data_IF_300257794547
#
_entry.id   IF_300257794547
#
_cell.length_a   1.000
_cell.length_b   1.000
_cell.length_c   1.000
_cell.angle_alpha   90.00
_cell.angle_beta   90.00
_cell.angle_gamma   90.00
#
_symmetry.space_group_name_H-M   'P 1'
#
loop_
_entity.id
_entity.type
_entity.pdbx_description
1 polymer ?
#
# COMPACT_ATOMS: atom_id res chain seq x y z
N UNK A 1 3.57 22.67 -2.29
CA UNK A 1 4.00 21.25 -2.08
C UNK A 1 5.95 21.21 -2.13
N UNK A 2 6.31 21.65 -0.78
CA UNK A 2 7.81 21.71 -0.96
C UNK A 2 8.62 20.37 -0.60
N UNK A 3 9.42 20.06 -1.55
CA UNK A 3 10.31 18.96 -1.10
C UNK A 3 10.83 18.78 0.25
N UNK A 4 11.62 19.80 0.72
CA UNK A 4 12.55 20.58 2.32
C UNK A 4 11.41 20.29 2.76
N UNK A 5 10.08 20.66 2.63
CA UNK A 5 8.91 20.11 3.73
C UNK A 5 8.75 19.05 4.18
N UNK A 6 8.21 18.30 2.80
CA UNK A 6 8.38 17.05 3.19
C UNK A 6 9.35 16.43 4.16
N UNK A 7 10.47 16.46 3.66
CA UNK A 7 12.10 15.72 4.05
C UNK A 7 12.05 16.22 5.58
N UNK A 8 11.88 17.67 5.92
CA UNK A 8 11.29 18.00 7.30
C UNK A 8 10.51 16.97 8.14
N UNK A 9 9.17 16.92 7.61
CA UNK A 9 8.34 16.59 8.01
C UNK A 9 8.30 14.99 8.64
N UNK A 10 9.03 14.15 7.14
CA UNK A 10 9.49 12.85 7.86
C UNK A 10 10.90 12.85 8.91
N UNK A 11 11.08 14.03 9.07
CA UNK A 11 12.39 13.84 10.05
C UNK A 11 12.00 14.54 11.77
N UNK A 12 10.78 14.99 11.45
CA UNK A 12 10.38 15.74 12.58
C UNK A 12 9.22 15.08 13.32
N UNK A 13 8.16 14.44 12.54
CA UNK A 13 6.71 14.12 12.92
C UNK A 13 6.98 12.70 13.31
N UNK A 14 5.74 12.27 14.01
CA UNK A 14 5.89 10.67 14.06
C UNK A 14 4.75 10.17 13.30
N UNK A 15 4.85 8.96 13.15
CA UNK A 15 3.92 8.24 11.93
C UNK A 15 2.70 8.52 12.55
N UNK A 16 1.33 8.85 11.40
CA UNK A 16 -0.14 8.60 12.55
C UNK A 16 -0.59 7.11 12.45
N UNK A 17 -0.22 6.50 11.44
CA UNK A 17 -0.57 5.04 11.82
C UNK A 17 0.51 4.28 10.96
N UNK A 18 0.53 2.66 11.22
CA UNK A 18 1.76 1.88 10.28
C UNK A 18 0.66 0.49 10.08
N UNK A 19 1.18 -0.03 9.35
CA UNK A 19 0.86 -1.48 9.01
C UNK A 19 2.83 -2.71 8.87
N UNK A 20 2.23 -3.58 9.20
CA UNK A 20 3.11 -4.81 9.18
C UNK A 20 2.78 -5.48 8.01
N UNK A 21 3.78 -5.80 7.13
CA UNK A 21 3.21 -6.31 5.67
C UNK A 21 3.82 -7.64 5.73
N UNK A 22 2.98 -8.42 5.43
CA UNK A 22 3.83 -9.70 5.77
C UNK A 22 3.20 -10.97 5.04
N UNK A 23 4.20 -12.02 3.83
CA UNK A 23 3.48 -12.95 3.33
C UNK A 23 4.68 -13.56 3.31
N UNK A 24 4.77 -14.60 2.18
CA UNK A 24 5.87 -16.01 2.39
C UNK A 24 7.08 -15.26 1.72
N UNK A 25 7.80 -15.32 2.45
CA UNK A 25 9.52 -14.59 2.45
C UNK A 25 9.17 -13.23 2.43
N UNK A 26 8.25 -12.18 2.28
CA UNK A 26 7.61 -11.10 2.50
C UNK A 26 7.84 -10.42 3.44
N UNK A 27 8.24 -9.30 3.61
CA UNK A 27 8.46 -8.91 5.17
C UNK A 27 8.62 -7.07 4.97
N UNK A 28 7.55 -6.27 5.40
CA UNK A 28 7.97 -4.95 5.31
C UNK A 28 6.86 -4.18 6.43
N UNK A 29 7.05 -2.96 6.04
CA UNK A 29 6.53 -1.69 6.69
C UNK A 29 5.74 -0.92 6.13
N UNK A 30 4.83 -0.32 6.18
CA UNK A 30 4.17 1.05 5.51
C UNK A 30 4.30 2.07 7.18
N UNK A 31 4.76 3.20 7.00
CA UNK A 31 4.21 4.14 8.00
C UNK A 31 3.63 5.41 7.38
N UNK A 32 2.53 6.01 8.19
CA UNK A 32 1.74 6.90 7.83
C UNK A 32 1.79 8.14 8.10
N UNK A 33 2.16 9.27 7.78
CA UNK A 33 2.46 10.65 7.98
C UNK A 33 0.88 11.37 7.78
N UNK A 34 0.82 12.28 8.32
CA UNK A 34 -0.13 13.46 8.21
C UNK A 34 0.45 14.57 7.44
N UNK A 35 0.34 14.36 6.24
CA UNK A 35 0.87 15.56 5.36
C UNK A 35 0.11 17.00 5.13
N UNK A 36 -0.15 18.39 5.04
CA UNK A 36 -0.93 18.83 4.86
C UNK A 36 -3.28 18.12 4.82
N UNK A 37 -3.71 18.40 3.80
CA UNK A 37 -4.62 17.75 3.26
C UNK A 37 -4.86 16.17 3.04
N UNK A 38 -3.50 15.58 2.93
CA UNK A 38 -3.56 14.39 2.93
C UNK A 38 -2.69 13.48 3.77
N UNK A 39 -1.62 12.34 3.33
CA UNK A 39 -0.68 11.60 3.57
C UNK A 39 0.52 11.20 2.81
N UNK A 40 1.45 11.68 3.74
CA UNK A 40 2.61 10.95 3.72
C UNK A 40 2.66 9.49 3.21
N UNK A 41 3.19 8.07 2.76
CA UNK A 41 3.06 6.68 2.71
C UNK A 41 4.87 6.48 2.66
N UNK A 42 5.52 5.70 3.43
CA UNK A 42 6.83 5.43 3.58
C UNK A 42 6.56 3.79 3.46
N UNK A 43 6.86 3.42 2.58
CA UNK A 43 7.21 2.01 2.56
C UNK A 43 8.87 1.66 2.74
N UNK A 44 8.79 0.21 2.88
CA UNK A 44 10.07 -0.17 3.30
C UNK A 44 9.32 -2.06 3.08
N UNK A 45 9.93 -2.44 1.82
CA UNK A 45 9.37 -4.45 1.61
C UNK A 45 10.73 -4.84 1.31
N UNK A 46 11.25 -6.13 1.45
CA UNK A 46 11.82 -7.02 1.39
C UNK A 46 11.20 -8.55 1.10
N UNK A 47 12.00 -9.06 0.16
CA UNK A 47 11.31 -10.76 -0.16
C UNK A 47 10.49 -10.59 -1.41
N UNK A 48 10.50 -9.47 -2.14
CA UNK A 48 9.57 -9.27 -3.12
C UNK A 48 10.38 -10.18 -4.24
N UNK A 49 9.36 -10.98 -5.01
CA UNK A 49 9.68 -11.82 -6.24
C UNK A 49 10.58 -10.91 -7.13
N UNK A 50 11.78 -11.54 -7.55
CA UNK A 50 12.43 -10.57 -8.79
C UNK A 50 12.80 -11.42 -9.90
N UNK A 51 12.44 -12.31 -9.99
CA UNK A 51 12.62 -13.57 -11.20
C UNK A 51 12.34 -13.52 -12.14
N UNK A 52 13.49 -13.01 -13.21
CA UNK A 52 13.06 -13.17 -14.66
C UNK A 52 12.95 -11.33 -15.29
N UNK A 53 12.97 -10.88 -16.40
CA UNK A 53 12.86 -9.42 -16.84
C UNK A 53 11.58 -8.62 -16.85
N UNK A 54 10.29 -9.69 -16.11
CA UNK A 54 9.05 -8.66 -16.11
C UNK A 54 8.81 -8.56 -14.28
N UNK A 55 9.52 -8.87 -13.65
CA UNK A 55 9.45 -9.02 -11.95
C UNK A 55 9.93 -7.49 -11.14
N UNK A 56 9.52 -6.86 -10.66
CA UNK A 56 9.93 -5.66 -9.40
C UNK A 56 9.06 -5.23 -9.75
N UNK A 57 8.28 -5.02 -10.22
CA UNK A 57 6.54 -4.27 -10.22
C UNK A 57 5.91 -4.61 -9.48
N UNK A 58 4.90 -4.09 -8.64
CA UNK A 58 4.35 -4.63 -7.97
C UNK A 58 3.06 -4.07 -7.67
N UNK A 59 1.48 -4.30 -7.85
CA UNK A 59 0.26 -3.33 -7.91
C UNK A 59 0.40 -2.86 -6.14
N UNK A 60 0.09 -2.10 -5.74
CA UNK A 60 0.10 -1.62 -4.65
C UNK A 60 -1.19 -0.96 -3.82
N UNK A 61 -2.10 -1.44 -3.56
CA UNK A 61 -3.72 -0.91 -3.28
C UNK A 61 -3.92 -1.02 -1.43
N UNK A 62 -4.70 0.08 -1.24
CA UNK A 62 -5.77 -0.02 0.32
C UNK A 62 -6.25 -0.55 -0.17
N UNK A 63 -6.86 -1.79 0.34
CA UNK A 63 -8.13 -2.83 0.44
C UNK A 63 -9.47 -1.97 1.75
N UNK A 64 -10.64 -2.70 1.54
CA UNK A 64 -11.72 -1.85 2.23
C UNK A 64 -11.77 -2.60 3.63
N UNK A 65 -11.28 -4.37 3.79
CA UNK A 65 -11.70 -5.15 4.79
C UNK A 65 -9.76 -4.72 5.92
N UNK A 66 -10.32 -5.14 6.94
CA UNK A 66 -10.04 -4.87 8.20
C UNK A 66 -8.77 -5.94 8.77
N UNK A 67 -8.87 -7.35 7.69
CA UNK A 67 -7.80 -8.35 8.45
C UNK A 67 -7.18 -8.93 7.30
N UNK A 68 -5.98 -9.08 7.84
CA UNK A 68 -5.14 -10.14 6.57
C UNK A 68 -5.57 -11.47 6.96
N UNK A 69 -6.66 -11.99 6.34
CA UNK A 69 -7.14 -12.66 6.64
C UNK A 69 -8.09 -13.33 5.28
N UNK A 70 -8.28 -14.69 5.32
CA UNK A 70 -8.90 -15.24 4.27
C UNK A 70 -8.74 -16.88 4.15
N UNK A 71 -9.11 -17.87 3.28
CA UNK A 71 -9.21 -18.96 2.77
C UNK A 71 -7.57 -19.86 2.76
N UNK A 72 -7.54 -20.76 2.15
CA UNK A 72 -6.81 -21.84 2.51
C UNK A 72 -5.90 -21.21 0.78
N UNK A 73 -6.79 -21.50 -0.12
CA UNK A 73 -6.42 -21.01 -1.68
C UNK A 73 -6.14 -19.31 -1.93
N UNK A 74 -7.04 -18.66 -0.73
CA UNK A 74 -6.78 -17.22 -0.97
C UNK A 74 -6.68 -16.74 0.13
N UNK A 75 -5.19 -16.61 0.75
CA UNK A 75 -4.74 -16.26 2.34
C UNK A 75 -5.33 -15.03 2.65
N UNK A 76 -5.68 -13.90 1.70
CA UNK A 76 -6.00 -12.43 1.96
C UNK A 76 -7.56 -12.40 1.25
N UNK A 77 -8.37 -13.43 1.10
CA UNK A 77 -9.86 -13.05 0.30
C UNK A 77 -10.57 -12.09 1.58
N UNK A 78 -10.19 -11.92 2.49
CA UNK A 78 -11.05 -10.91 3.36
C UNK A 78 -10.98 -9.38 3.58
N UNK A 79 -9.84 -8.83 2.60
CA UNK A 79 -9.54 -7.84 2.80
C UNK A 79 -10.45 -6.97 1.69
N UNK A 80 -11.60 -7.63 1.25
CA UNK A 80 -12.81 -6.97 -0.13
C UNK A 80 -11.85 -5.98 -1.21
N UNK A 81 -12.23 -5.01 -2.11
CA UNK A 81 -12.10 -4.63 -3.24
C UNK A 81 -11.57 -3.79 -2.40
N UNK A 82 -11.13 -2.91 -3.65
CA UNK A 82 -10.15 -1.07 -3.33
C UNK A 82 -10.66 -0.39 -2.07
N UNK A 83 -10.32 0.53 -1.09
CA UNK A 83 -10.97 1.37 -0.78
C UNK A 83 -11.13 2.78 -1.87
N UNK A 84 -12.36 2.68 -1.72
CA UNK A 84 -12.16 4.53 -2.26
C UNK A 84 -13.50 5.33 -1.65
N UNK A 85 -13.15 7.11 -1.21
CA UNK A 85 -13.95 7.34 -0.84
C UNK A 85 -15.14 7.80 -1.82
N UNK A 86 -14.90 8.02 -3.01
CA UNK A 86 -15.64 8.24 -4.24
C UNK A 86 -15.64 7.23 -4.92
N UNK A 87 -17.14 7.34 -5.48
CA UNK A 87 -17.28 6.44 -6.76
C UNK A 87 -16.72 5.89 -7.79
N UNK A 88 -15.68 6.74 -8.35
CA UNK A 88 -14.85 5.98 -8.84
C UNK A 88 -14.90 4.98 -9.65
N UNK A 89 -14.46 4.74 -10.46
CA UNK A 89 -13.62 3.21 -11.34
C UNK A 89 -12.09 3.34 -10.85
N UNK A 90 -11.90 1.97 -11.17
CA UNK A 90 -9.84 2.11 -11.20
C UNK A 90 -9.37 2.46 -12.65
N UNK A 91 -8.34 3.18 -12.52
CA UNK A 91 -7.89 3.27 -11.13
C UNK A 91 -7.79 4.62 -10.69
N UNK A 92 -9.13 5.23 -10.12
CA UNK A 92 -9.08 6.26 -9.28
C UNK A 92 -10.03 5.84 -8.10
N UNK A 93 -10.05 5.00 -7.69
CA UNK A 93 -10.24 5.24 -6.03
C UNK A 93 -8.79 5.26 -5.47
N UNK A 94 -9.61 5.61 -4.06
CA UNK A 94 -8.61 6.25 -2.98
C UNK A 94 -7.54 5.36 -2.87
N UNK A 95 -7.55 4.02 -2.67
CA UNK A 95 -6.78 3.09 -2.09
C UNK A 95 -5.46 3.16 -3.41
N UNK A 96 -5.71 3.56 -4.78
CA UNK A 96 -5.21 2.90 -5.83
C UNK A 96 -3.82 3.95 -5.98
N UNK A 97 -2.30 3.36 -5.51
CA UNK A 97 -1.67 3.71 -5.14
C UNK A 97 -0.53 3.56 -6.53
N UNK A 98 0.70 4.16 -6.60
CA UNK A 98 2.01 4.33 -6.90
C UNK A 98 2.33 2.77 -6.88
N UNK A 99 2.65 1.86 -8.26
CA UNK A 99 3.02 0.71 -8.05
C UNK A 99 4.64 0.60 -7.11
N UNK A 100 5.02 -0.41 -6.14
CA UNK A 100 6.53 -0.68 -5.82
C UNK A 100 7.11 -0.98 -6.74
N UNK A 101 8.24 -0.62 -7.22
CA UNK A 101 9.55 -1.03 -7.76
C UNK A 101 10.42 -1.67 -6.69
N UNK A 102 10.92 -2.73 -7.11
CA UNK A 102 11.55 -3.86 -6.43
C UNK A 102 12.88 -3.91 -7.07
N UNK A 103 14.50 -3.53 -6.28
CA UNK A 103 15.75 -4.27 -6.96
C UNK A 103 16.55 -5.29 -6.05
N UNK A 104 16.62 -6.24 -6.34
CA UNK A 104 16.89 -7.93 -6.18
C UNK A 104 15.85 -7.90 -4.42
N UNK A 105 14.77 -7.50 -4.79
CA UNK A 105 13.45 -8.18 -3.65
C UNK A 105 13.19 -7.37 -3.11
N UNK A 106 14.25 -5.90 -2.81
CA UNK A 106 13.63 -4.93 -1.99
C UNK A 106 12.96 -3.59 -2.47
N UNK A 107 12.37 -2.82 -2.24
CA UNK A 107 12.06 -1.75 -2.66
C UNK A 107 11.85 -0.36 -1.25
N UNK A 108 12.06 0.22 -1.57
CA UNK A 108 11.68 1.84 -0.66
C UNK A 108 11.10 2.63 -1.71
N UNK A 109 10.43 2.89 -0.66
CA UNK A 109 8.91 4.08 -1.60
C UNK A 109 8.66 5.62 -0.63
N UNK A 110 8.29 6.63 -1.13
CA UNK A 110 7.63 7.60 -0.20
C UNK A 110 6.91 8.47 -1.13
N UNK A 111 5.70 8.40 -0.65
CA UNK A 111 4.77 8.71 -1.77
C UNK A 111 3.74 9.70 -1.19
N UNK A 112 3.58 10.82 -1.43
CA UNK A 112 2.53 11.85 -0.97
C UNK A 112 1.05 11.46 -2.06
N UNK A 113 0.10 11.25 -0.85
CA UNK A 113 -1.32 10.85 -1.62
C UNK A 113 -1.91 11.87 -0.88
N UNK A 114 -2.86 13.06 -1.95
CA UNK A 114 -4.27 13.77 -1.52
C UNK A 114 -5.68 13.17 -1.43
N UNK A 115 -5.48 11.62 -1.50
CA UNK A 115 -6.95 11.22 -1.78
C UNK A 115 -7.43 10.48 -0.54
N UNK A 116 -6.72 10.77 0.60
CA UNK A 116 -6.93 10.74 1.81
C UNK A 116 -6.15 10.91 3.02
N UNK A 117 -6.50 11.16 4.15
CA UNK A 117 -5.80 11.54 6.08
C UNK A 117 -5.56 10.24 6.32
N UNK A 118 -4.36 10.10 6.92
CA UNK A 118 -4.32 8.98 7.83
C UNK A 118 -5.41 8.22 8.45
N UNK A 119 -6.34 8.59 9.34
CA UNK A 119 -7.78 8.36 10.13
C UNK A 119 -8.45 8.15 9.31
N UNK A 120 -8.64 7.85 8.06
CA UNK A 120 -9.86 7.40 6.66
C UNK A 120 -9.07 5.89 6.28
N UNK A 121 -8.09 5.40 6.44
CA UNK A 121 -6.95 4.43 6.27
C UNK A 121 -7.04 3.29 7.50
N UNK A 122 -6.81 4.36 8.90
CA UNK A 122 -6.83 3.25 9.68
C UNK A 122 -8.37 1.97 9.90
N UNK A 123 -8.06 1.12 10.49
CA UNK A 123 -8.72 -0.31 9.83
C UNK A 123 -8.92 -1.08 8.95
N UNK A 124 -8.20 -0.56 7.83
CA UNK A 124 -8.34 -1.44 6.53
C UNK A 124 -6.89 -2.19 6.82
N UNK A 125 -6.56 -2.67 5.04
CA UNK A 125 -5.55 -3.32 4.91
C UNK A 125 -4.98 -2.87 3.69
N UNK A 126 -3.25 -2.76 3.52
CA UNK A 126 -2.84 -2.50 2.39
C UNK A 126 -1.80 -3.51 2.04
N UNK A 127 -2.25 -3.97 0.51
CA UNK A 127 -2.01 -5.29 -0.34
C UNK A 127 -1.33 -4.67 -0.80
N UNK A 128 0.07 -6.03 -1.04
CA UNK A 128 1.22 -6.03 -2.35
C UNK A 128 0.59 -7.15 -3.06
N UNK A 129 0.49 -6.73 -4.46
CA UNK A 129 0.28 -8.10 -5.65
C UNK A 129 1.45 -8.51 -6.38
N UNK A 130 1.60 -9.43 -7.02
CA UNK A 130 2.51 -10.65 -7.62
C UNK A 130 3.19 -9.83 -8.97
N UNK A 131 2.03 -8.53 -9.66
CA UNK A 131 2.05 -8.19 -10.91
C UNK A 131 2.13 -6.95 -10.85
N UNK A 132 2.51 -5.96 -11.68
CA UNK A 132 2.62 -4.21 -11.80
C UNK A 132 0.91 -4.29 -12.15
N UNK A 133 0.40 -3.38 -11.81
CA UNK A 133 -1.24 -2.80 -11.81
C UNK A 133 -0.91 -2.54 -13.51
N UNK A 134 -2.07 -2.80 -14.01
CA UNK A 134 -2.52 -2.37 -15.35
C UNK A 134 -2.70 -0.95 -15.79
N UNK A 135 -3.73 -0.45 -14.53
CA UNK A 135 -4.06 1.02 -14.50
C UNK A 135 -5.75 1.22 -15.57
N UNK A 136 -6.09 0.17 -16.00
CA UNK A 136 -6.97 -0.33 -17.06
C UNK A 136 -8.30 -1.36 -16.76
N UNK A 137 -7.55 -2.41 -16.67
CA UNK A 137 -8.26 -3.66 -16.19
C UNK A 137 -9.46 -3.11 -14.83
N UNK A 138 -10.55 -3.04 -15.20
CA UNK A 138 -11.78 -3.37 -13.75
C UNK A 138 -11.76 -5.04 -12.96
N UNK A 139 -11.87 -4.63 -11.91
CA UNK A 139 -11.91 -3.43 -10.90
C UNK A 139 -10.83 -3.22 -10.20
N UNK A 140 -9.72 -4.05 -10.72
CA UNK A 140 -8.60 -3.64 -10.27
C UNK A 140 -7.24 -3.92 -10.58
N UNK A 141 -7.16 -3.69 -11.68
CA UNK A 141 -6.13 -3.68 -13.04
C UNK A 141 -5.32 -4.75 -13.04
N UNK A 142 -5.66 -5.79 -13.06
CA UNK A 142 -5.57 -7.28 -13.61
C UNK A 142 -4.20 -7.36 -12.48
N UNK A 143 -3.83 -7.10 -11.42
CA UNK A 143 -2.39 -6.77 -10.81
C UNK A 143 -1.55 -8.21 -10.51
N UNK A 144 -2.71 -8.94 -10.52
CA UNK A 144 -2.21 -10.92 -10.34
C UNK A 144 -2.81 -10.90 -8.93
N UNK A 145 -2.30 -12.17 -8.27
CA UNK A 145 -2.55 -12.52 -6.76
C UNK A 145 -2.24 -11.50 -5.65
N UNK A 146 -2.45 -11.25 -4.68
CA UNK A 146 -1.78 -10.93 -3.66
C UNK A 146 -1.06 -11.80 -2.91
N UNK A 147 -0.02 -11.38 -2.79
CA UNK A 147 1.23 -11.84 -2.47
C UNK A 147 2.02 -11.19 -0.40
N UNK A 148 1.16 -10.09 -0.24
CA UNK A 148 1.62 -9.49 1.46
C UNK A 148 0.45 -8.52 1.59
N UNK A 149 0.08 -8.50 2.78
CA UNK A 149 -0.63 -8.17 3.18
C UNK A 149 -0.46 -6.94 5.14
N UNK A 150 -0.94 -6.25 4.62
CA UNK A 150 -0.29 -5.38 5.90
C UNK A 150 -2.19 -4.52 6.84
N UNK A 151 -2.53 -4.81 8.33
CA UNK A 151 -3.49 -4.19 8.71
C UNK A 151 -2.80 -2.70 9.37
N UNK A 152 -3.66 -2.09 8.74
CA UNK A 152 -3.45 -0.38 8.98
C UNK A 152 -3.91 -0.41 10.40
N UNK A 153 -2.78 -0.13 11.48
CA UNK A 153 -3.45 0.00 12.80
C UNK A 153 -2.88 1.82 13.03
N UNK A 154 -3.66 2.70 14.09
CA UNK A 154 -3.47 4.05 14.61
C UNK A 154 -1.84 3.53 15.56
N UNK A 155 -0.81 4.95 15.59
CA UNK A 155 0.18 4.83 16.19
C UNK A 155 -0.72 5.96 17.31
N UNK A 156 -1.19 5.70 18.48
CA UNK A 156 -1.14 6.06 20.25
C UNK A 156 0.20 7.15 20.08
N UNK A 157 0.19 8.00 20.76
CA UNK A 157 1.20 8.33 21.32
C UNK A 157 1.05 8.74 22.81
#
# INVERSE_FOLDING_TARGET
MNTFEIINNLNTDTPKAYASINGVGINGTMLVYRYQEGSILVFEVTGLPNTGCNQGIHGLHIHKGATCTGSKSEPFSDVDGHFSLNDCLHPYHSGDLPPLFSLNGNAWMAVYIQKFIPEQIVGRTVIVHEQPDDFTTQPSGNAGKMIACGEIIELYQ
#
